data_IF_523743291671
#
_entry.id   IF_523743291671
#
_cell.length_a   1.000
_cell.length_b   1.000
_cell.length_c   1.000
_cell.angle_alpha   90.00
_cell.angle_beta   90.00
_cell.angle_gamma   90.00
#
_symmetry.space_group_name_H-M   'P 1'
#
loop_
_entity.id
_entity.type
_entity.pdbx_description
1 polymer ?
#
# COMPACT_ATOMS: atom_id res chain seq x y z
N UNK A 1 -30.07 45.40 -26.04
CA UNK A 1 -29.34 44.17 -26.18
C UNK A 1 -28.20 44.19 -24.97
N UNK A 2 -28.03 42.76 -24.30
CA UNK A 2 -27.23 42.78 -23.55
C UNK A 2 -26.00 41.53 -24.20
N UNK A 3 -24.47 42.02 -24.30
CA UNK A 3 -23.74 40.78 -24.45
C UNK A 3 -23.65 40.02 -23.51
N UNK A 4 -23.56 38.31 -23.86
CA UNK A 4 -22.92 37.40 -23.01
C UNK A 4 -21.56 37.69 -22.81
N UNK A 5 -21.16 37.37 -21.72
CA UNK A 5 -19.84 37.75 -20.67
C UNK A 5 -19.51 36.46 -21.11
N UNK A 6 -18.15 35.88 -22.10
CA UNK A 6 -17.47 34.47 -22.32
C UNK A 6 -16.79 34.03 -21.16
N UNK A 7 -16.84 33.67 -19.74
CA UNK A 7 -16.47 32.92 -18.59
C UNK A 7 -15.48 32.04 -19.61
N UNK A 8 -14.51 31.88 -19.54
CA UNK A 8 -13.54 31.20 -20.13
C UNK A 8 -12.94 30.31 -18.78
N UNK A 9 -14.10 29.94 -18.34
CA UNK A 9 -13.35 28.98 -17.13
C UNK A 9 -12.73 28.06 -17.26
N UNK A 10 -11.20 27.83 -17.86
CA UNK A 10 -10.09 26.92 -17.84
C UNK A 10 -10.16 25.68 -15.97
N UNK A 11 -10.53 24.95 -16.11
CA UNK A 11 -10.93 24.52 -14.95
C UNK A 11 -8.96 23.90 -14.52
N UNK A 12 -8.05 24.66 -14.74
CA UNK A 12 -6.68 24.13 -14.22
C UNK A 12 -6.63 23.55 -13.28
N UNK A 13 -7.06 24.23 -11.95
CA UNK A 13 -6.76 24.00 -10.81
C UNK A 13 -7.49 23.04 -9.94
N UNK A 14 -8.56 22.26 -9.88
CA UNK A 14 -9.41 21.18 -10.06
C UNK A 14 -9.06 19.72 -10.02
N UNK A 15 -7.30 19.56 -10.51
CA UNK A 15 -6.91 17.93 -10.55
C UNK A 15 -5.70 17.98 -9.54
N UNK A 16 -6.20 18.44 -7.90
CA UNK A 16 -4.66 18.38 -7.45
C UNK A 16 -5.10 18.66 -5.60
N UNK A 17 -6.54 18.93 -5.48
CA UNK A 17 -7.41 19.40 -3.75
C UNK A 17 -8.61 18.44 -3.58
N UNK A 18 -8.21 17.35 -3.46
CA UNK A 18 -9.60 16.46 -2.44
C UNK A 18 -8.71 15.52 -1.78
N UNK A 19 -7.93 15.07 -0.90
CA UNK A 19 -7.06 14.51 -0.21
C UNK A 19 -8.16 13.67 0.94
N UNK A 20 -9.64 13.69 0.32
CA UNK A 20 -10.65 13.23 2.10
C UNK A 20 -11.75 13.17 1.61
N UNK A 21 -12.06 12.83 0.06
CA UNK A 21 -13.11 12.06 -0.34
C UNK A 21 -13.06 10.41 -0.78
N UNK A 22 -13.57 9.51 -0.26
CA UNK A 22 -13.59 7.94 -0.87
C UNK A 22 -14.45 8.28 -2.20
N UNK A 23 -14.78 9.66 -2.56
CA UNK A 23 -15.75 9.67 -4.00
C UNK A 23 -15.12 10.64 -4.71
N UNK A 24 -14.65 10.68 -6.16
CA UNK A 24 -14.68 12.16 -7.26
C UNK A 24 -16.27 12.36 -7.25
N UNK A 25 -15.70 14.18 -7.72
CA UNK A 25 -17.13 14.40 -8.14
C UNK A 25 -17.64 14.04 -8.97
N UNK A 26 -17.46 12.89 -10.01
CA UNK A 26 -18.31 12.01 -10.94
C UNK A 26 -18.64 10.87 -10.00
N UNK A 27 -18.49 10.97 -8.86
CA UNK A 27 -19.33 9.58 -7.74
C UNK A 27 -18.57 8.49 -8.31
N UNK A 28 -17.18 8.40 -8.50
CA UNK A 28 -16.40 7.27 -8.75
C UNK A 28 -15.73 6.97 -7.37
N UNK A 29 -15.40 5.74 -7.18
CA UNK A 29 -14.71 5.27 -6.20
C UNK A 29 -13.16 5.41 -6.20
N UNK A 30 -12.76 6.26 -5.81
CA UNK A 30 -11.55 6.51 -5.63
C UNK A 30 -10.58 5.02 -4.81
N UNK A 31 -11.04 5.04 -3.71
CA UNK A 31 -10.84 3.47 -3.28
C UNK A 31 -10.54 2.48 -4.23
N UNK A 32 -10.26 1.76 -4.63
CA UNK A 32 -10.59 0.52 -5.43
C UNK A 32 -10.31 -0.77 -4.27
N UNK A 33 -11.57 -1.97 -3.96
CA UNK A 33 -10.83 -2.50 -3.09
C UNK A 33 -10.38 -3.77 -2.89
N UNK A 34 -9.42 -3.56 -4.19
CA UNK A 34 -8.56 -4.73 -4.59
C UNK A 34 -7.40 -4.18 -4.15
N UNK A 35 -7.00 -2.80 -3.51
CA UNK A 35 -5.90 -1.99 -3.14
C UNK A 35 -6.00 -2.46 -1.22
N UNK A 36 -7.22 -2.83 -0.56
CA UNK A 36 -6.75 -3.11 0.36
C UNK A 36 -7.17 -4.70 0.52
N UNK A 37 -7.37 -5.26 -0.21
CA UNK A 37 -7.59 -6.87 -0.31
C UNK A 37 -5.92 -7.08 -0.53
N UNK A 38 -5.02 -6.31 -1.73
CA UNK A 38 -3.99 -6.88 -2.12
C UNK A 38 -2.74 -6.45 -0.73
N UNK A 39 -3.13 -5.30 0.09
CA UNK A 39 -2.28 -4.78 1.31
C UNK A 39 -2.45 -5.96 2.13
N UNK A 40 -4.02 -6.59 2.52
CA UNK A 40 -3.83 -7.20 3.62
C UNK A 40 -3.50 -8.89 3.45
N UNK A 41 -3.18 -9.36 1.83
CA UNK A 41 -2.62 -10.37 1.65
C UNK A 41 -0.91 -10.02 1.82
N UNK A 42 -0.61 -9.01 1.13
CA UNK A 42 0.51 -8.66 0.79
C UNK A 42 1.51 -8.81 2.33
N UNK A 43 1.15 -7.86 3.22
CA UNK A 43 1.03 -7.58 4.50
C UNK A 43 0.99 -9.12 5.31
N UNK A 44 -0.15 -10.20 5.25
CA UNK A 44 0.19 -11.38 5.80
C UNK A 44 1.48 -12.09 5.31
N UNK A 45 1.53 -12.40 3.86
CA UNK A 45 2.60 -13.44 3.36
C UNK A 45 4.50 -12.12 3.65
N UNK A 46 4.28 -11.25 3.10
CA UNK A 46 5.55 -10.16 3.59
C UNK A 46 5.90 -10.63 5.21
N UNK A 47 4.76 -10.27 5.92
CA UNK A 47 5.08 -10.57 7.36
C UNK A 47 5.21 -11.87 8.13
N UNK A 48 4.85 -12.91 7.49
CA UNK A 48 5.04 -14.25 8.03
C UNK A 48 6.39 -14.62 7.27
N UNK A 49 6.58 -14.23 5.72
CA UNK A 49 7.86 -14.55 5.52
C UNK A 49 9.23 -13.89 6.36
N UNK A 50 9.57 -12.62 6.73
CA UNK A 50 10.23 -11.68 7.41
C UNK A 50 10.15 -12.44 8.66
N UNK A 51 9.08 -12.64 9.56
CA UNK A 51 9.12 -13.54 10.77
C UNK A 51 9.71 -14.52 10.96
N UNK A 52 9.79 -15.65 9.71
CA UNK A 52 10.24 -16.86 10.00
C UNK A 52 11.70 -16.56 9.31
N UNK A 53 12.60 -15.63 8.56
CA UNK A 53 13.46 -15.87 8.54
C UNK A 53 14.60 -14.87 9.51
N UNK A 54 14.08 -13.97 10.47
CA UNK A 54 14.79 -13.39 11.80
C UNK A 54 14.39 -14.25 12.97
N UNK A 55 13.44 -15.27 12.97
CA UNK A 55 13.31 -16.25 14.08
C UNK A 55 14.60 -16.97 13.04
N UNK A 56 14.50 -17.55 12.46
CA UNK A 56 15.53 -18.83 11.93
C UNK A 56 16.87 -17.87 12.03
N UNK A 57 17.31 -16.53 11.91
CA UNK A 57 18.34 -15.98 12.46
C UNK A 57 18.83 -15.59 13.81
N UNK A 58 17.75 -15.72 14.40
CA UNK A 58 17.85 -15.58 16.24
C UNK A 58 18.20 -17.22 16.50
N UNK A 59 17.99 -18.28 16.17
CA UNK A 59 17.91 -19.36 16.16
C UNK A 59 18.82 -19.92 16.05
N UNK A 60 19.88 -19.51 15.44
CA UNK A 60 21.15 -19.88 15.00
C UNK A 60 21.30 -20.66 13.22
N UNK A 61 20.20 -20.84 12.62
CA UNK A 61 20.14 -21.57 11.42
C UNK A 61 21.48 -20.96 10.41
N UNK A 62 21.31 -19.70 10.69
CA UNK A 62 22.59 -19.44 9.95
C UNK A 62 23.52 -18.49 10.74
N UNK A 63 25.16 -18.51 11.02
CA UNK A 63 25.55 -17.96 11.41
C UNK A 63 26.10 -16.43 10.42
N UNK A 64 25.50 -15.03 10.89
CA UNK A 64 26.04 -14.23 9.99
C UNK A 64 26.64 -13.51 11.30
N UNK A 65 28.19 -13.03 10.28
CA UNK A 65 29.08 -12.14 11.04
C UNK A 65 28.79 -10.99 11.39
N UNK A 66 28.73 -10.46 12.45
CA UNK A 66 27.95 -8.71 12.76
C UNK A 66 26.74 -9.03 13.36
N UNK A 67 25.69 -9.97 13.26
CA UNK A 67 24.54 -10.29 13.67
C UNK A 67 23.99 -10.19 15.11
N UNK A 68 24.61 -11.19 15.44
CA UNK A 68 24.79 -11.30 17.15
C UNK A 68 24.16 -11.82 18.06
N UNK A 69 23.41 -12.69 17.81
CA UNK A 69 22.27 -12.65 16.72
C UNK A 69 20.18 -12.46 17.22
N UNK A 70 20.79 -11.66 16.54
CA UNK A 70 19.23 -10.56 17.02
C UNK A 70 19.58 -10.57 18.42
N UNK A 71 20.62 -9.94 18.82
CA UNK A 71 21.17 -9.49 20.60
C UNK A 71 20.06 -9.37 21.51
N UNK A 72 19.60 -10.68 22.41
CA UNK A 72 19.44 -11.09 23.56
C UNK A 72 18.04 -10.67 23.58
N UNK A 73 17.38 -10.36 22.80
CA UNK A 73 15.30 -10.24 22.92
C UNK A 73 14.76 -11.46 22.75
N UNK A 74 15.27 -12.49 22.60
CA UNK A 74 14.97 -13.69 22.34
C UNK A 74 14.15 -13.96 20.97
N UNK A 75 13.87 -15.77 20.57
CA UNK A 75 12.98 -15.80 19.59
C UNK A 75 11.56 -14.75 19.18
N UNK A 76 11.17 -15.32 19.83
CA UNK A 76 9.69 -14.26 20.32
C UNK A 76 9.70 -12.93 19.27
N UNK A 77 10.90 -12.36 20.20
CA UNK A 77 10.76 -10.56 19.71
C UNK A 77 11.55 -10.81 18.71
N UNK A 78 12.20 -11.50 17.71
CA UNK A 78 12.99 -12.09 16.63
C UNK A 78 11.70 -11.78 15.78
N UNK A 79 10.93 -12.93 15.70
CA UNK A 79 9.81 -13.48 15.18
C UNK A 79 8.31 -11.74 14.93
N UNK A 80 8.23 -11.30 15.79
CA UNK A 80 7.41 -10.18 16.30
C UNK A 80 7.98 -8.60 15.38
N UNK A 81 9.13 -8.97 15.60
CA UNK A 81 9.65 -7.58 14.76
C UNK A 81 10.15 -8.14 13.29
N UNK A 82 10.01 -8.90 12.55
CA UNK A 82 10.16 -9.44 11.46
C UNK A 82 8.85 -9.36 10.94
N UNK A 83 7.69 -9.81 11.88
CA UNK A 83 6.31 -10.21 11.62
C UNK A 83 6.17 -8.25 10.68
N UNK A 84 6.72 -7.29 11.86
CA UNK A 84 5.62 -6.00 11.95
C UNK A 84 6.64 -4.79 10.53
N UNK A 85 7.76 -5.78 10.28
CA UNK A 85 8.88 -5.20 9.34
C UNK A 85 8.34 -5.80 7.76
N UNK A 86 7.95 -6.79 7.87
CA UNK A 86 7.51 -7.94 6.84
C UNK A 86 6.15 -7.53 6.41
N UNK A 87 5.04 -7.19 7.21
CA UNK A 87 4.17 -6.76 7.31
C UNK A 87 3.62 -5.30 6.56
N UNK A 88 4.34 -4.56 7.01
CA UNK A 88 4.67 -3.12 6.49
C UNK A 88 5.08 -3.00 4.99
N UNK A 89 6.08 -3.35 4.75
CA UNK A 89 6.57 -3.76 3.35
C UNK A 89 6.13 -4.54 2.55
N UNK A 90 5.29 -5.89 3.16
CA UNK A 90 4.43 -6.99 2.41
C UNK A 90 3.46 -5.71 2.16
N UNK A 91 2.13 -5.58 2.93
CA UNK A 91 1.20 -4.51 2.91
C UNK A 91 1.57 -3.33 1.28
N UNK A 92 2.86 -2.31 1.67
CA UNK A 92 2.32 -1.34 0.85
C UNK A 92 3.28 -2.33 -1.42
N UNK A 93 4.05 -3.09 -0.82
CA UNK A 93 3.62 -3.60 -2.09
C UNK A 93 2.66 -4.64 -2.89
N UNK A 94 1.69 -5.07 -1.73
CA UNK A 94 0.06 -5.45 -2.27
C UNK A 94 -0.54 -4.46 -2.44
N UNK A 95 -0.63 -3.23 -1.82
CA UNK A 95 -1.70 -2.28 -2.11
C UNK A 95 -1.09 -1.52 -3.48
N UNK A 96 0.47 -1.87 -4.00
CA UNK A 96 1.20 -1.48 -5.19
C UNK A 96 0.58 -2.49 -6.48
N UNK A 97 0.55 -3.60 -5.97
CA UNK A 97 0.16 -4.09 -6.76
C UNK A 97 -1.37 -4.48 -7.15
N UNK A 98 -2.41 -4.21 -5.81
CA UNK A 98 -3.15 -3.52 -5.90
C UNK A 98 -4.00 -2.61 -6.85
N UNK A 99 -3.12 -1.51 -7.03
CA UNK A 99 -3.48 -0.27 -7.72
C UNK A 99 -3.24 -0.93 -9.20
N UNK A 100 -2.42 -1.69 -9.44
CA UNK A 100 -1.90 -2.22 -10.91
C UNK A 100 -3.20 -3.04 -11.80
N UNK A 101 -3.92 -3.50 -10.55
CA UNK A 101 -5.19 -4.01 -11.11
C UNK A 101 -6.39 -3.45 -11.53
N UNK A 102 -6.29 -1.64 -11.41
CA UNK A 102 -7.13 -0.84 -11.33
C UNK A 102 -6.91 -1.05 -12.96
N UNK A 103 -7.25 -1.53 -13.98
CA UNK A 103 -7.04 -1.51 -15.29
C UNK A 103 -8.80 -0.24 -15.65
N UNK A 104 -8.32 0.81 -16.40
CA UNK A 104 -9.13 1.78 -16.36
C UNK A 104 -10.75 0.83 -17.18
N UNK A 105 -11.60 0.84 -16.67
CA UNK A 105 -13.33 1.00 -17.02
C UNK A 105 -13.27 2.47 -17.83
N UNK A 106 -12.86 2.70 -18.90
CA UNK A 106 -13.14 3.67 -19.44
C UNK A 106 -14.86 3.52 -19.73
N UNK A 107 -15.43 4.99 -19.52
CA UNK A 107 -16.89 5.12 -19.49
C UNK A 107 -17.11 4.46 -20.85
N UNK A 108 -18.25 3.03 -21.35
CA UNK A 108 -18.74 2.93 -22.40
C UNK A 108 -19.87 4.21 -22.65
N UNK A 109 -19.43 4.95 -23.84
CA UNK A 109 -20.46 5.48 -24.50
C UNK A 109 -21.22 5.16 -24.97
N UNK A 110 -22.58 5.59 -24.73
CA UNK A 110 -24.34 4.88 -25.32
C UNK A 110 -24.06 6.19 -25.68
#
# INVERSE_FOLDING_TARGET
MKEPLHVNKKPMDAQLLVPLLDYDPHQQRIYHPAIGKGAVVGGLLGGLLMALLTWGLAAGWWPVAGLGQLAAGGEGVAAFFGFVVGSSLGGLTGALAGLRKIDIHAPKKS
#
